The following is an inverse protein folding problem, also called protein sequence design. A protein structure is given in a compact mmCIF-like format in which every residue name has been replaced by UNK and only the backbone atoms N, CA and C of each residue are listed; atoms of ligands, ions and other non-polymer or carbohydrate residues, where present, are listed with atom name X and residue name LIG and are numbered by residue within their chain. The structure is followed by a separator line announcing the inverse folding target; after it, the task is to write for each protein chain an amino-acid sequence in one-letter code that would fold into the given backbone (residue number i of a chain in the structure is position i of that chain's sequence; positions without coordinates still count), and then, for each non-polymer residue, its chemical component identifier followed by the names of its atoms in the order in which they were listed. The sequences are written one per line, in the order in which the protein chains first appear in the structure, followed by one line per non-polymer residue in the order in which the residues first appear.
data_IF_934857688019
#
_entry.id   IF_934857688019
#
_cell.length_a   1.000
_cell.length_b   1.000
_cell.length_c   1.000
_cell.angle_alpha   90.00
_cell.angle_beta   90.00
_cell.angle_gamma   90.00
#
_symmetry.space_group_name_H-M   'P 1'
#
loop_
_entity.id
_entity.type
_entity.pdbx_description
1 polymer ?
#
# COMPACT_ATOMS: atom_id res chain seq x y z
N UNK A 1 -18.16 7.14 -18.18
CA UNK A 1 -18.92 7.50 -16.93
C UNK A 1 -17.91 7.83 -15.72
N UNK A 2 -17.15 6.93 -15.13
CA UNK A 2 -16.29 6.59 -13.76
C UNK A 2 -15.26 8.39 -14.35
N UNK A 3 -14.60 8.43 -14.96
CA UNK A 3 -13.82 9.45 -15.50
C UNK A 3 -14.65 10.63 -15.36
N UNK A 4 -15.65 11.23 -15.76
CA UNK A 4 -16.34 12.16 -15.65
C UNK A 4 -16.75 12.50 -14.31
N UNK A 5 -17.06 11.82 -13.36
CA UNK A 5 -17.30 11.76 -11.90
C UNK A 5 -16.12 12.29 -11.20
N UNK A 6 -14.51 11.43 -11.75
CA UNK A 6 -13.28 12.04 -10.62
C UNK A 6 -13.15 13.89 -11.06
N UNK A 7 -13.36 14.05 -12.86
CA UNK A 7 -13.40 15.44 -12.72
C UNK A 7 -14.00 16.34 -12.43
N UNK A 8 -15.18 16.30 -12.26
CA UNK A 8 -16.25 16.75 -11.49
C UNK A 8 -15.94 16.79 -9.95
N UNK A 9 -15.68 15.88 -9.43
CA UNK A 9 -14.64 15.71 -8.11
C UNK A 9 -13.29 16.75 -7.76
N UNK A 10 -12.53 16.68 -9.23
CA UNK A 10 -11.43 17.80 -9.25
C UNK A 10 -11.90 19.07 -9.27
N UNK A 11 -12.71 19.38 -10.38
CA UNK A 11 -13.29 20.07 -9.85
C UNK A 11 -13.69 21.10 -8.91
N UNK A 12 -15.19 20.65 -8.03
CA UNK A 12 -16.24 21.15 -7.07
C UNK A 12 -14.02 21.10 -5.88
N UNK A 13 -13.53 20.51 -5.42
CA UNK A 13 -12.03 20.40 -5.25
C UNK A 13 -11.41 21.67 -5.26
N UNK A 14 -11.08 22.28 -6.52
CA UNK A 14 -10.68 23.62 -6.41
C UNK A 14 -11.15 24.34 -6.27
N UNK A 15 -12.54 24.76 -6.82
CA UNK A 15 -14.06 25.43 -6.46
C UNK A 15 -13.58 25.61 -5.06
N UNK A 16 -14.11 24.87 -4.41
CA UNK A 16 -14.45 25.03 -2.98
C UNK A 16 -13.35 24.94 -2.03
N UNK A 17 -11.64 24.81 -2.21
CA UNK A 17 -10.43 24.60 -1.71
C UNK A 17 -10.84 23.59 -0.79
N UNK A 18 -11.62 22.80 -0.78
CA UNK A 18 -11.88 21.34 0.26
C UNK A 18 -10.96 20.35 0.11
N UNK A 19 -10.97 19.57 1.21
CA UNK A 19 -10.00 18.26 0.69
C UNK A 19 -10.57 16.93 0.50
N UNK A 20 -10.46 16.01 -0.30
CA UNK A 20 -11.00 15.26 -0.91
C UNK A 20 -10.61 13.93 -0.03
N UNK A 21 -11.29 12.60 0.44
CA UNK A 21 -10.59 11.14 0.56
C UNK A 21 -11.68 10.31 -0.07
N UNK A 22 -10.68 9.67 -0.98
CA UNK A 22 -11.67 8.37 -1.82
C UNK A 22 -11.03 7.43 -1.14
N UNK A 23 -11.69 6.29 -1.37
CA UNK A 23 -11.79 4.92 -0.43
C UNK A 23 -12.08 3.92 -1.85
N UNK A 24 -10.59 3.55 -2.70
CA UNK A 24 -11.56 2.32 -3.59
C UNK A 24 -9.98 1.59 -3.35
N UNK A 25 -10.53 0.49 -4.13
CA UNK A 25 -9.25 -0.53 -4.58
C UNK A 25 -8.27 -0.93 -5.89
N UNK A 26 -9.12 0.21 -6.25
CA UNK A 26 -8.35 0.63 -8.11
C UNK A 26 -7.58 1.51 -7.93
N UNK A 27 -5.85 0.89 -8.45
CA UNK A 27 -5.03 1.79 -8.61
C UNK A 27 -4.62 2.66 -9.69
N UNK A 28 -5.65 2.23 -10.53
CA UNK A 28 -5.77 3.41 -11.44
C UNK A 28 -6.34 4.65 -10.91
N UNK A 29 -7.86 4.69 -10.95
CA UNK A 29 -8.39 5.90 -9.58
C UNK A 29 -7.20 6.51 -9.16
N UNK A 30 -6.47 5.86 -8.35
CA UNK A 30 -5.39 6.56 -7.21
C UNK A 30 -4.27 7.18 -7.97
N UNK A 31 -3.97 6.89 -9.06
CA UNK A 31 -3.08 7.80 -9.64
C UNK A 31 -3.30 8.68 -10.46
N UNK A 32 -4.84 8.75 -10.71
CA UNK A 32 -5.63 10.38 -11.10
C UNK A 32 -5.69 11.06 -10.38
N UNK A 33 -6.19 10.96 -9.37
CA UNK A 33 -6.91 11.57 -8.48
C UNK A 33 -6.10 11.72 -7.02
N UNK A 34 -5.05 11.06 -6.30
CA UNK A 34 -4.84 11.17 -5.24
C UNK A 34 -3.42 11.97 -5.22
N UNK A 35 -3.31 13.25 -4.21
CA UNK A 35 -1.84 13.58 -4.15
C UNK A 35 -1.06 12.36 -2.96
N UNK A 36 -1.50 11.87 -2.51
CA UNK A 36 -1.05 10.68 -0.67
C UNK A 36 -1.89 9.66 -0.68
N UNK A 37 -1.49 8.67 -0.45
CA UNK A 37 -2.06 7.25 -0.31
C UNK A 37 -2.15 6.25 0.54
N UNK A 38 -2.95 5.66 1.52
CA UNK A 38 -2.67 4.65 2.40
C UNK A 38 -3.28 3.80 2.14
N UNK A 39 -2.65 3.10 2.17
CA UNK A 39 -2.48 1.09 1.68
C UNK A 39 -3.05 0.12 2.70
N UNK A 40 -4.35 -0.05 2.87
CA UNK A 40 -4.51 -0.72 4.39
C UNK A 40 -4.54 -2.45 3.86
N UNK A 41 -4.23 -3.16 4.86
CA UNK A 41 -4.99 -4.48 4.34
C UNK A 41 -5.57 -5.47 6.19
N UNK A 42 -5.77 -5.90 6.61
CA UNK A 42 -6.52 -6.55 7.53
C UNK A 42 -7.01 -5.49 8.29
N UNK A 43 -7.72 -3.91 8.53
CA UNK A 43 -7.98 -3.06 8.96
C UNK A 43 -6.71 -2.28 9.81
N UNK A 44 -5.61 -2.01 9.15
CA UNK A 44 -4.50 -1.61 9.49
C UNK A 44 -4.14 -0.90 8.18
N UNK A 45 -3.41 0.62 8.43
CA UNK A 45 -2.70 1.09 7.47
C UNK A 45 -1.21 -0.09 7.24
N UNK A 46 -0.58 -0.49 5.99
CA UNK A 46 0.80 -1.06 5.86
C UNK A 46 1.70 0.03 5.36
N UNK A 47 0.93 0.83 4.22
CA UNK A 47 1.83 1.81 3.45
C UNK A 47 1.62 3.30 3.30
N UNK A 48 2.07 4.46 3.73
CA UNK A 48 1.25 5.95 3.59
C UNK A 48 2.59 6.43 2.54
N UNK A 49 2.07 6.93 1.56
CA UNK A 49 3.31 7.77 0.77
C UNK A 49 2.54 8.62 0.04
N UNK A 50 3.19 9.60 -0.75
CA UNK A 50 2.84 10.46 -2.09
C UNK A 50 2.34 9.29 -2.84
N UNK A 51 1.68 9.36 -4.15
CA UNK A 51 1.31 8.79 -4.77
C UNK A 51 2.62 8.53 -5.70
N UNK A 52 3.07 9.78 -5.71
CA UNK A 52 4.71 9.51 -6.33
C UNK A 52 5.77 8.19 -6.00
N UNK A 53 5.87 8.62 -4.48
CA UNK A 53 6.75 7.40 -3.84
C UNK A 53 6.12 5.98 -4.14
N UNK A 54 4.70 6.07 -3.85
CA UNK A 54 4.06 4.69 -3.58
C UNK A 54 3.76 3.90 -5.32
N UNK A 55 4.16 4.61 -5.63
CA UNK A 55 4.07 3.68 -7.72
C UNK A 55 5.16 3.52 -8.02
N UNK A 56 6.50 4.11 -7.61
CA UNK A 56 7.77 3.67 -7.80
C UNK A 56 8.62 3.64 -7.46
N UNK A 57 8.29 3.34 -5.78
CA UNK A 57 9.08 2.69 -4.75
C UNK A 57 8.05 2.05 -3.97
N UNK A 58 7.62 1.39 -3.77
CA UNK A 58 6.57 0.44 -2.76
C UNK A 58 7.30 -0.36 -2.02
N UNK A 59 7.67 -0.09 -0.60
CA UNK A 59 8.13 -0.84 0.61
C UNK A 59 7.08 -2.34 0.84
N UNK A 60 6.07 -1.47 1.13
CA UNK A 60 5.66 -3.21 1.83
C UNK A 60 5.30 -3.76 0.75
N UNK A 61 5.60 -5.83 1.61
CA UNK A 61 5.66 -6.53 0.56
C UNK A 61 3.78 -6.67 0.43
N UNK A 62 3.01 -6.44 0.78
CA UNK A 62 1.38 -6.55 0.50
C UNK A 62 0.97 -5.30 -0.86
N UNK A 63 1.52 -4.00 -0.38
CA UNK A 63 1.58 -3.13 -1.54
C UNK A 63 2.51 -3.54 -3.16
N UNK A 64 3.24 -4.12 -2.69
CA UNK A 64 4.44 -4.76 -4.12
C UNK A 64 3.69 -5.74 -5.05
N UNK A 65 3.10 -6.72 -4.05
CA UNK A 65 2.01 -7.49 -4.55
C UNK A 65 0.67 -6.76 -5.03
N UNK A 66 0.35 -5.81 -4.79
CA UNK A 66 -1.16 -5.46 -5.28
C UNK A 66 -0.45 -4.81 -6.77
N UNK A 67 0.73 -4.04 -6.47
CA UNK A 67 1.01 -3.53 -7.89
C UNK A 67 1.31 -4.41 -9.41
N UNK A 68 1.78 -5.44 -8.96
CA UNK A 68 2.43 -6.99 -9.32
C UNK A 68 0.95 -7.73 -9.91
N UNK A 69 -0.05 -7.29 -9.09
CA UNK A 69 -1.41 -8.63 -9.46
C UNK A 69 -1.83 -7.71 -11.00
N UNK A 70 -1.55 -6.24 -10.69
CA UNK A 70 -2.55 -5.71 -12.12
C UNK A 70 -1.93 -6.08 -13.60
N UNK A 71 -2.50 -6.20 -14.71
CA UNK A 71 -2.42 -6.08 -15.79
C UNK A 71 -1.76 -5.04 -16.39
N UNK A 72 -0.54 -5.13 -16.70
CA UNK A 72 0.05 -4.26 -17.71
C UNK A 72 -0.12 -4.38 -19.06
N UNK A 73 -0.90 -3.60 -19.47
CA UNK A 73 -1.00 -3.06 -20.74
C UNK A 73 0.46 -2.91 -21.53
N UNK A 74 0.10 -3.85 -22.78
CA UNK A 74 1.04 -4.74 -23.60
C UNK A 74 2.28 -5.48 -23.13
N UNK A 75 1.77 -6.19 -22.01
CA UNK A 75 2.77 -7.48 -21.27
C UNK A 75 1.78 -8.97 -21.96
N UNK A 76 2.06 -9.43 -22.32
CA UNK A 76 1.76 -11.16 -22.78
C UNK A 76 2.22 -11.83 -21.96
N UNK A 77 2.19 -11.50 -20.50
CA UNK A 77 1.87 -12.76 -19.59
C UNK A 77 0.76 -13.72 -19.42
N UNK A 78 0.97 -14.75 -19.26
CA UNK A 78 -0.07 -15.83 -19.58
C UNK A 78 -0.68 -16.29 -18.34
N UNK A 79 0.22 -15.72 -17.07
CA UNK A 79 -0.37 -15.86 -15.31
C UNK A 79 -0.21 -14.32 -14.85
N UNK A 80 -1.14 -13.70 -14.15
CA UNK A 80 -0.90 -12.62 -13.24
C UNK A 80 -0.30 -13.44 -11.88
N UNK A 81 0.46 -12.25 -11.72
CA UNK A 81 1.20 -12.50 -10.25
C UNK A 81 0.45 -12.44 -8.94
N UNK A 82 -0.33 -13.19 -8.35
CA UNK A 82 -1.65 -13.11 -7.35
C UNK A 82 -0.88 -13.36 -5.39
N UNK A 83 -0.96 -12.89 -4.61
CA UNK A 83 -0.87 -12.49 -3.41
C UNK A 83 -1.47 -13.62 -2.78
N UNK A 84 -0.59 -14.78 -2.91
CA UNK A 84 -0.98 -16.26 -1.76
C UNK A 84 -1.72 -16.25 -1.13
N UNK A 85 -2.41 -17.03 -0.70
CA UNK A 85 -3.43 -17.59 0.95
C UNK A 85 -4.38 -17.04 0.71
N UNK A 86 -5.31 -16.98 2.07
CA UNK A 86 -6.65 -16.25 2.01
C UNK A 86 -6.92 -14.72 2.92
N UNK A 87 -7.07 -13.95 2.97
CA UNK A 87 -7.02 -12.46 4.13
C UNK A 87 -7.51 -13.12 5.46
N UNK A 88 -7.01 -13.35 6.28
CA UNK A 88 -7.08 -13.51 7.46
C UNK A 88 -8.82 -13.25 8.09
N UNK A 89 -9.26 -13.86 8.86
CA UNK A 89 -10.73 -13.57 9.48
C UNK A 89 -10.54 -12.31 10.46
N UNK A 90 -11.78 -11.57 9.98
CA UNK A 90 -11.51 -9.93 10.80
C UNK A 90 -11.75 -10.40 12.86
N UNK A 91 -12.23 -11.89 13.21
CA UNK A 91 -12.57 -12.13 14.61
C UNK A 91 -11.50 -12.30 14.92
N UNK A 92 -10.29 -13.11 14.44
CA UNK A 92 -9.01 -13.82 15.04
C UNK A 92 -8.12 -13.50 13.85
N UNK A 93 -7.23 -12.02 14.14
CA UNK A 93 -6.66 -11.46 13.74
C UNK A 93 -5.20 -12.62 13.92
N UNK A 94 -4.02 -12.85 13.77
CA UNK A 94 -2.69 -13.39 13.66
C UNK A 94 -1.89 -12.19 14.36
N UNK A 95 -1.14 -13.13 15.70
CA UNK A 95 -0.36 -11.97 16.32
C UNK A 95 0.79 -11.65 15.22
N UNK A 96 1.15 -9.93 15.72
CA UNK A 96 2.02 -9.74 15.15
C UNK A 96 1.89 -9.20 13.84
N UNK A 97 2.43 -8.77 12.73
CA UNK A 97 2.02 -8.48 11.55
C UNK A 97 1.36 -9.04 10.79
N UNK A 98 0.00 -8.54 10.39
CA UNK A 98 -1.04 -9.21 10.26
C UNK A 98 -0.96 -9.71 8.49
N UNK A 99 0.23 -9.32 7.58
CA UNK A 99 0.24 -9.84 6.77
C UNK A 99 0.96 -11.33 6.62
N UNK A 100 1.83 -11.19 7.81
CA UNK A 100 2.65 -12.48 7.82
C UNK A 100 2.36 -13.56 7.63
N UNK A 101 1.00 -14.40 7.67
CA UNK A 101 0.84 -15.40 6.88
C UNK A 101 1.07 -15.45 5.28
N UNK A 102 0.79 -14.25 4.73
CA UNK A 102 0.68 -14.38 2.95
C UNK A 102 2.01 -13.59 2.73
N UNK A 103 2.63 -13.21 3.38
CA UNK A 103 4.41 -12.46 2.83
C UNK A 103 5.41 -13.24 2.76
N UNK A 104 5.80 -13.28 1.59
CA UNK A 104 6.74 -14.35 1.19
C UNK A 104 8.15 -13.56 1.56
N UNK A 105 8.47 -12.99 2.44
CA UNK A 105 9.64 -12.16 3.11
C UNK A 105 9.27 -12.24 4.89
N UNK A 106 8.42 -13.19 5.34
CA UNK A 106 8.13 -13.13 6.56
C UNK A 106 9.27 -14.09 7.52
N UNK A 107 9.69 -12.88 8.34
CA UNK A 107 10.86 -13.65 9.40
C UNK A 107 9.86 -13.94 10.65
N UNK A 108 10.82 -14.27 11.75
CA UNK A 108 9.88 -15.13 13.11
C UNK A 108 9.64 -14.01 13.55
N UNK A 109 9.77 -12.42 13.60
CA UNK A 109 9.82 -10.92 14.25
C UNK A 109 8.41 -10.85 14.10
N UNK A 110 8.14 -11.47 12.62
CA UNK A 110 6.78 -10.52 12.31
C UNK A 110 5.57 -11.67 12.56
N UNK A 111 6.22 -12.81 13.41
CA UNK A 111 4.94 -13.51 13.40
C UNK A 111 4.82 -12.97 15.55
N UNK A 112 5.66 -12.48 16.07
CA UNK A 112 5.33 -12.39 17.16
C UNK A 112 5.22 -10.67 17.65
N UNK A 113 5.59 -10.09 17.14
CA UNK A 113 5.89 -8.14 17.30
C UNK A 113 4.98 -7.97 16.46
N UNK A 114 3.85 -7.16 17.26
CA UNK A 114 3.06 -5.49 16.22
C UNK A 114 4.27 -4.87 15.87
N UNK A 115 4.10 -4.75 14.82
CA UNK A 115 5.17 -3.66 14.12
C UNK A 115 3.29 -2.27 13.79
N UNK A 116 4.73 -0.95 14.37
CA UNK A 116 4.13 -0.04 14.16
C UNK A 116 4.63 0.74 13.10
N UNK A 117 3.62 1.38 12.30
CA UNK A 117 3.70 2.44 11.26
C UNK A 117 4.68 3.41 11.52
N UNK A 118 6.07 3.24 10.66
CA UNK A 118 7.08 4.29 11.08
C UNK A 118 7.91 4.35 9.83
N UNK A 119 8.10 5.64 9.68
CA UNK A 119 8.67 6.50 8.33
C UNK A 119 10.10 5.59 7.81
N UNK A 120 9.71 5.49 6.45
CA UNK A 120 10.78 4.86 5.54
C UNK A 120 11.33 5.46 4.33
N UNK A 121 11.01 7.11 4.34
CA UNK A 121 11.79 7.40 3.35
C UNK A 121 11.10 9.44 4.25
N UNK A 122 11.55 10.07 2.88
CA UNK A 122 11.19 11.72 3.17
C UNK A 122 9.47 12.01 3.52
N UNK A 123 8.59 10.84 2.87
CA UNK A 123 7.08 11.66 3.05
C UNK A 123 6.64 9.80 2.64
N UNK A 124 7.11 8.55 3.57
CA UNK A 124 6.73 7.28 3.42
C UNK A 124 7.10 6.64 4.76
N UNK A 125 6.21 5.90 4.61
CA UNK A 125 5.80 4.99 6.08
C UNK A 125 5.38 3.52 5.85
N UNK A 126 5.88 2.91 6.19
CA UNK A 126 5.79 1.01 6.15
C UNK A 126 5.50 0.70 7.32
N UNK A 127 4.39 -0.59 7.56
CA UNK A 127 3.81 -1.33 8.51
C UNK A 127 4.95 -2.36 8.15
N UNK A 128 6.49 -2.28 7.92
CA UNK A 128 7.03 -3.48 7.68
C UNK A 128 8.77 -3.43 8.62
N UNK A 129 8.62 -4.48 9.24
CA UNK A 129 10.02 -4.81 10.09
C UNK A 129 11.51 -4.83 9.30
N UNK A 130 11.19 -5.47 8.19
CA UNK A 130 12.36 -5.79 6.94
C UNK A 130 12.86 -4.45 6.34
N UNK A 131 11.84 -3.38 5.38
CA UNK A 131 11.64 -2.21 5.59
C UNK A 131 12.57 -1.04 6.68
N UNK A 132 11.74 -1.20 7.40
CA UNK A 132 12.53 -0.27 9.00
C UNK A 132 13.48 -0.47 9.09
N UNK A 133 14.17 -1.57 9.50
CA UNK A 133 15.80 -2.18 9.92
C UNK A 133 16.36 -1.93 8.54
N UNK A 134 15.84 -2.09 7.08
CA UNK A 134 17.08 -1.49 6.31
C UNK A 134 17.10 -0.01 6.52
N UNK A 135 16.03 0.89 6.68
CA UNK A 135 16.11 2.17 6.60
C UNK A 135 17.09 2.84 7.73
N UNK A 136 17.20 2.02 8.85
CA UNK A 136 17.74 2.27 10.11
C UNK A 136 19.05 2.17 9.13
N UNK A 137 19.61 1.01 8.96
CA UNK A 137 20.90 0.91 8.74
C UNK A 137 21.81 1.96 7.84
N UNK A 138 20.91 2.00 6.69
CA UNK A 138 20.96 3.17 6.00
C UNK A 138 21.52 4.64 6.43
N UNK A 139 20.88 4.95 7.78
CA UNK A 139 20.87 6.39 8.38
C UNK A 139 21.68 6.25 9.27
N UNK A 140 22.74 4.93 9.46
CA UNK A 140 24.01 4.78 10.24
C UNK A 140 24.93 4.92 9.70
N UNK A 141 25.52 4.64 8.54
CA UNK A 141 26.41 5.37 7.37
C UNK A 141 26.66 6.69 7.23
#
# INVERSE_FOLDING_TARGET
IQAQILELLEDLQEEFGMSILVITHDLGIVADLADHVAVMYAGRIVESASTRELFSNPRHPYTVGLFHSRPRLGSRKIRLDVIPGVVPNPIDFPPGCRFHPRCAHVAEDCRRTDVALLPVGPQQESRCLRVQRREIELKKQ
#
